data_IF_251220004695
#
_entry.id   IF_251220004695
#
_cell.length_a   1.000
_cell.length_b   1.000
_cell.length_c   1.000
_cell.angle_alpha   90.00
_cell.angle_beta   90.00
_cell.angle_gamma   90.00
#
_symmetry.space_group_name_H-M   'P 1'
#
loop_
_entity.id
_entity.type
_entity.pdbx_description
1 polymer ?
#
# COMPACT_ATOMS: atom_id res chain seq x y z
N UNK A 1 -5.71 17.46 9.31
CA UNK A 1 -4.84 16.18 10.02
C UNK A 1 -5.68 16.06 11.57
N UNK A 2 -5.75 14.69 12.18
CA UNK A 2 -6.37 13.94 13.00
C UNK A 2 -5.47 14.08 14.22
N UNK A 3 -5.85 14.44 14.93
CA UNK A 3 -5.19 14.67 16.48
C UNK A 3 -4.72 13.07 16.96
N UNK A 4 -3.63 12.77 17.34
CA UNK A 4 -3.51 11.61 17.95
C UNK A 4 -4.05 10.99 19.04
N UNK A 5 -4.95 12.09 20.00
CA UNK A 5 -5.56 12.05 21.23
C UNK A 5 -6.49 10.90 20.63
N UNK A 6 -7.30 11.53 19.24
CA UNK A 6 -8.16 11.15 18.72
C UNK A 6 -8.22 9.63 18.32
N UNK A 7 -7.63 9.81 17.50
CA UNK A 7 -7.18 8.36 17.07
C UNK A 7 -6.83 7.15 18.05
N UNK A 8 -6.36 7.80 19.11
CA UNK A 8 -5.81 6.71 20.01
C UNK A 8 -7.45 6.01 21.12
N UNK A 9 -8.02 7.46 20.89
CA UNK A 9 -10.22 7.20 21.43
C UNK A 9 -10.33 5.99 20.42
N UNK A 10 -10.08 6.42 19.02
CA UNK A 10 -10.61 5.04 18.14
C UNK A 10 -10.04 3.87 18.35
N UNK A 11 -9.14 3.77 18.41
CA UNK A 11 -8.60 3.07 18.45
C UNK A 11 -9.11 1.72 20.15
N UNK A 12 -9.28 2.50 21.39
CA UNK A 12 -9.55 2.21 22.73
C UNK A 12 -10.61 1.84 22.29
N UNK A 13 -11.90 1.91 20.97
CA UNK A 13 -13.07 1.62 20.78
C UNK A 13 -13.17 0.24 19.94
N UNK A 14 -11.91 -0.29 19.56
CA UNK A 14 -11.45 -1.36 18.66
C UNK A 14 -11.39 -1.07 17.56
N UNK A 15 -11.06 -0.03 17.03
CA UNK A 15 -10.33 0.52 15.65
C UNK A 15 -9.00 -0.32 15.58
N UNK A 16 -9.00 -1.22 14.62
CA UNK A 16 -7.25 -2.12 14.31
C UNK A 16 -6.46 -1.61 13.50
N UNK A 17 -7.17 -1.14 12.87
CA UNK A 17 -6.33 -0.29 11.19
C UNK A 17 -5.85 1.51 11.00
N UNK A 18 -5.20 1.87 11.37
CA UNK A 18 -4.94 3.63 10.73
C UNK A 18 -3.91 3.59 9.83
N UNK A 19 -4.08 4.70 8.97
CA UNK A 19 -3.58 4.73 7.39
C UNK A 19 -2.93 6.48 7.58
N UNK A 20 -1.99 6.71 7.28
CA UNK A 20 -0.96 7.84 7.06
C UNK A 20 -0.94 8.18 5.80
N UNK A 21 -1.05 9.34 5.48
CA UNK A 21 -0.52 9.74 3.90
C UNK A 21 0.62 10.18 3.51
N UNK A 22 1.21 10.56 4.82
CA UNK A 22 2.66 11.82 4.44
C UNK A 22 3.92 11.29 5.82
N UNK A 23 4.73 10.83 5.40
CA UNK A 23 6.03 10.38 5.98
C UNK A 23 6.17 11.85 7.22
N UNK A 24 6.17 12.90 6.82
CA UNK A 24 6.50 13.68 7.87
C UNK A 24 5.37 13.50 9.06
N UNK A 25 3.86 13.78 8.97
CA UNK A 25 2.83 13.16 9.78
C UNK A 25 2.99 12.22 10.54
N UNK A 26 3.35 10.77 9.53
CA UNK A 26 3.49 9.43 10.31
C UNK A 26 4.70 9.40 11.96
N UNK A 27 5.51 10.53 10.73
CA UNK A 27 7.15 10.42 12.33
C UNK A 27 6.97 11.35 13.23
N UNK A 28 5.87 12.22 12.85
CA UNK A 28 5.50 13.33 13.85
C UNK A 28 4.27 12.54 15.22
N UNK A 29 4.06 11.91 14.78
CA UNK A 29 2.94 11.50 15.42
C UNK A 29 3.13 9.98 16.16
N UNK A 30 4.00 9.51 15.53
CA UNK A 30 4.31 7.63 15.26
C UNK A 30 4.63 7.36 17.30
N UNK A 31 5.48 7.89 17.53
CA UNK A 31 5.66 8.22 19.11
C UNK A 31 4.44 8.36 20.32
N UNK A 32 3.40 9.10 19.37
CA UNK A 32 2.08 9.33 20.29
C UNK A 32 0.92 8.36 20.09
N UNK A 33 1.31 7.04 18.58
CA UNK A 33 0.04 6.26 19.13
C UNK A 33 0.50 5.16 19.93
N UNK A 34 -0.75 4.20 20.66
CA UNK A 34 -1.32 3.46 20.45
C UNK A 34 -1.78 2.35 20.16
N UNK A 35 -0.27 1.66 19.25
CA UNK A 35 -0.46 0.63 18.30
C UNK A 35 -0.88 -0.92 19.19
N UNK A 36 -0.67 -1.09 20.39
CA UNK A 36 -0.41 -2.86 20.92
C UNK A 36 -1.14 -3.58 20.15
N UNK A 37 -2.75 -3.17 19.65
CA UNK A 37 -3.01 -4.00 18.68
C UNK A 37 -4.17 -3.06 17.80
N UNK A 38 -3.29 -2.25 16.92
CA UNK A 38 -3.42 -1.71 15.69
C UNK A 38 -2.72 -1.79 15.07
N UNK A 39 -2.87 -1.97 13.64
CA UNK A 39 -2.02 -1.72 12.50
C UNK A 39 -1.81 -0.47 12.20
N UNK A 40 -0.45 -0.19 12.03
CA UNK A 40 -0.02 1.66 11.35
C UNK A 40 0.17 1.33 9.84
N UNK A 41 -0.71 1.76 8.77
CA UNK A 41 -0.59 1.37 7.11
C UNK A 41 -0.26 2.91 6.95
N UNK A 42 0.84 2.77 5.46
CA UNK A 42 0.99 4.02 4.82
C UNK A 42 0.23 3.54 3.74
N UNK A 43 -0.32 4.58 3.02
CA UNK A 43 -1.45 4.51 2.01
C UNK A 43 -1.13 5.96 1.29
N UNK A 44 -0.63 6.93 1.37
CA UNK A 44 -0.34 8.38 0.50
C UNK A 44 1.40 7.45 -0.07
N UNK A 45 0.98 8.49 -1.65
CA UNK A 45 2.37 8.49 -2.50
C UNK A 45 4.22 8.37 -1.37
N UNK A 46 4.79 7.39 -1.53
CA UNK A 46 5.70 7.26 -1.44
C UNK A 46 7.07 7.52 -2.30
N UNK A 47 7.55 8.24 -2.04
CA UNK A 47 9.35 8.68 -2.30
C UNK A 47 10.10 7.50 -2.45
N UNK A 48 11.02 7.30 -2.78
CA UNK A 48 11.97 6.42 -2.71
C UNK A 48 13.11 7.00 -1.67
N UNK A 49 13.17 8.17 -1.14
CA UNK A 49 13.98 8.34 -0.47
C UNK A 49 13.78 8.79 1.03
N UNK A 50 12.39 8.47 1.20
CA UNK A 50 11.69 8.09 2.19
C UNK A 50 11.26 7.14 3.08
N UNK A 51 11.48 5.76 1.99
CA UNK A 51 11.25 4.65 2.52
C UNK A 51 11.77 4.09 4.03
N UNK A 52 13.27 4.08 4.08
CA UNK A 52 13.89 4.28 5.05
C UNK A 52 13.68 4.63 6.35
N UNK A 53 12.66 5.62 6.25
CA UNK A 53 12.21 6.33 7.44
C UNK A 53 10.83 5.93 8.16
N UNK A 54 10.01 4.74 7.37
CA UNK A 54 9.14 4.51 7.70
C UNK A 54 9.02 2.98 7.96
N UNK A 55 9.81 2.72 6.98
CA UNK A 55 10.32 0.76 6.90
C UNK A 55 10.08 0.16 8.06
N UNK A 56 10.72 0.57 9.17
CA UNK A 56 10.13 -0.58 10.03
C UNK A 56 9.14 0.50 11.57
N UNK A 57 8.15 1.09 10.80
CA UNK A 57 7.28 2.00 11.70
C UNK A 57 5.78 1.33 11.13
N UNK A 58 5.50 1.07 9.81
CA UNK A 58 4.28 0.32 9.09
C UNK A 58 4.42 -1.05 9.19
N UNK A 59 3.50 -1.54 9.22
CA UNK A 59 2.76 -2.46 9.00
C UNK A 59 2.51 -3.12 7.66
N UNK A 60 2.14 -2.22 6.73
CA UNK A 60 1.39 -2.38 5.55
C UNK A 60 2.40 -1.06 4.55
N UNK A 61 2.59 -0.84 3.49
CA UNK A 61 2.71 -0.19 2.35
C UNK A 61 2.31 -0.14 1.23
N UNK A 62 1.05 0.28 0.98
CA UNK A 62 -0.15 0.41 0.36
C UNK A 62 -0.25 1.07 -0.83
N UNK A 63 1.16 1.80 -1.46
CA UNK A 63 0.97 2.72 -2.76
C UNK A 63 2.19 2.38 -3.47
N UNK A 64 3.14 0.79 -3.67
CA UNK A 64 3.81 0.21 -4.05
C UNK A 64 3.01 0.37 -5.62
N UNK A 65 3.99 1.39 -6.80
CA UNK A 65 3.37 1.73 -8.15
C UNK A 65 4.53 1.47 -9.04
N UNK A 66 5.82 1.13 -8.64
CA UNK A 66 6.89 0.95 -9.70
C UNK A 66 7.96 0.15 -8.89
N UNK A 67 8.45 -0.67 -9.60
CA UNK A 67 9.95 -1.76 -9.42
C UNK A 67 11.02 -0.42 -8.86
N UNK A 68 10.93 0.48 -8.93
CA UNK A 68 12.39 1.09 -8.30
C UNK A 68 11.67 1.85 -7.08
N UNK A 69 10.23 1.98 -6.54
CA UNK A 69 10.03 1.71 -5.06
C UNK A 69 10.23 0.72 -5.09
N UNK A 70 9.74 -0.62 -5.17
CA UNK A 70 9.63 -1.87 -4.67
C UNK A 70 11.25 -2.57 -4.26
N UNK A 71 11.71 -2.27 -5.53
CA UNK A 71 13.54 -2.22 -5.04
C UNK A 71 14.29 -1.65 -4.10
N UNK A 72 13.81 -0.13 -4.04
CA UNK A 72 14.10 0.37 -2.15
C UNK A 72 13.48 0.08 -1.44
N UNK A 73 12.23 -0.76 -1.42
CA UNK A 73 11.21 -1.27 -0.34
C UNK A 73 12.39 -2.37 0.46
N UNK A 74 12.59 -3.40 -0.53
CA UNK A 74 12.98 -4.44 -0.63
C UNK A 74 14.40 -4.23 0.38
N UNK A 75 15.50 -3.39 -0.07
CA UNK A 75 16.87 -3.14 -0.15
C UNK A 75 16.67 -2.40 1.03
N UNK A 76 16.08 -2.21 1.66
CA UNK A 76 15.74 -1.15 3.28
C UNK A 76 15.34 -2.25 4.25
N UNK A 77 14.46 -3.04 3.73
CA UNK A 77 13.86 -4.01 4.93
C UNK A 77 15.00 -5.16 4.80
N UNK A 78 15.70 -5.60 3.74
CA UNK A 78 16.84 -6.52 4.29
C UNK A 78 18.02 -5.84 5.22
N UNK A 79 18.23 -4.72 5.26
CA UNK A 79 19.47 -4.17 5.84
C UNK A 79 18.78 -4.51 7.40
N UNK A 80 17.53 -4.26 7.69
CA UNK A 80 17.11 -3.82 9.59
C UNK A 80 16.63 -5.90 9.29
N UNK A 81 16.56 -6.68 8.05
CA UNK A 81 16.23 -8.14 8.54
C UNK A 81 15.17 -8.37 8.93
N UNK A 82 13.78 -7.70 8.00
CA UNK A 82 12.61 -7.73 7.89
C UNK A 82 12.33 -7.66 6.71
N UNK A 83 10.75 -8.59 6.67
CA UNK A 83 9.61 -8.63 5.68
C UNK A 83 9.25 -7.81 5.54
N UNK A 84 8.61 -7.16 4.07
CA UNK A 84 7.84 -5.74 4.08
C UNK A 84 6.61 -6.02 3.28
N UNK A 85 5.61 -6.03 3.88
CA UNK A 85 4.20 -6.28 3.66
C UNK A 85 3.77 -5.47 2.37
N UNK A 86 3.21 -5.23 0.95
CA UNK A 86 2.57 -4.34 0.66
C UNK A 86 1.72 -4.75 -0.43
N UNK A 87 1.23 -3.37 -0.76
CA UNK A 87 -0.03 -3.25 -2.03
C UNK A 87 0.48 -2.87 -3.12
N UNK A 88 -0.07 -3.42 -4.11
CA UNK A 88 0.49 -2.39 -5.33
C UNK A 88 -0.76 -1.78 -6.04
N UNK A 89 -0.41 -0.45 -5.73
CA UNK A 89 -1.25 1.11 -6.57
C UNK A 89 -1.49 0.56 -8.23
N UNK A 90 -2.55 0.47 -8.21
CA UNK A 90 -3.30 0.32 -9.56
C UNK A 90 -4.26 1.90 -10.28
N UNK A 91 -3.57 2.18 -11.32
CA UNK A 91 -4.06 3.68 -11.71
C UNK A 91 -5.74 3.31 -12.49
N UNK A 92 -6.46 2.78 -11.59
CA UNK A 92 -7.50 1.87 -12.46
C UNK A 92 -8.50 3.32 -13.08
N UNK A 93 -8.05 4.59 -13.06
CA UNK A 93 -9.03 5.27 -13.66
C UNK A 93 -8.13 5.59 -14.85
N UNK A 94 -7.03 5.50 -14.77
CA UNK A 94 -6.07 6.35 -16.06
C UNK A 94 -5.84 7.31 -15.58
N UNK A 95 -5.81 7.82 -15.00
CA UNK A 95 -5.73 9.49 -14.34
C UNK A 95 -4.35 10.19 -14.81
N UNK A 96 -3.74 10.70 -15.54
CA UNK A 96 -2.46 10.91 -16.34
C UNK A 96 -1.50 11.20 -14.82
N UNK A 97 -2.19 12.23 -13.92
CA UNK A 97 -1.77 12.91 -12.49
C UNK A 97 -2.10 12.26 -11.26
N UNK A 98 -2.21 11.11 -11.66
CA UNK A 98 -2.31 10.26 -10.26
C UNK A 98 -1.11 8.78 -10.49
N UNK A 99 -1.19 8.38 -9.08
CA UNK A 99 -0.13 7.45 -8.41
C UNK A 99 -0.65 6.09 -9.35
N UNK A 100 0.22 4.75 -9.19
CA UNK A 100 -0.44 3.43 -9.86
C UNK A 100 0.01 3.34 -11.18
N UNK A 101 0.20 1.94 -10.99
CA UNK A 101 1.32 1.38 -12.32
C UNK A 101 -0.46 0.70 -13.23
N UNK A 102 -0.33 1.14 -14.39
CA UNK A 102 -1.25 1.37 -15.16
C UNK A 102 -1.99 -0.69 -15.14
N UNK A 103 -2.95 -0.71 -15.83
CA UNK A 103 -3.71 -2.17 -15.61
C UNK A 103 -3.08 -2.99 -16.52
N UNK A 104 -2.48 -2.20 -17.72
CA UNK A 104 -1.88 -3.28 -18.37
C UNK A 104 -0.47 -3.69 -18.15
N UNK A 105 0.22 -3.17 -17.42
CA UNK A 105 1.29 -3.28 -16.95
C UNK A 105 1.49 -3.83 -15.73
N UNK A 106 0.36 -3.94 -15.21
CA UNK A 106 0.87 -4.43 -13.28
C UNK A 106 1.18 -6.31 -13.74
N UNK A 107 0.94 -7.09 -14.19
CA UNK A 107 1.45 -8.44 -14.32
C UNK A 107 2.69 -8.07 -14.50
N UNK A 108 3.72 -7.20 -15.41
CA UNK A 108 5.12 -7.37 -15.69
C UNK A 108 5.46 -6.81 -14.24
N UNK A 109 5.02 -5.77 -13.38
CA UNK A 109 5.52 -5.45 -12.69
C UNK A 109 5.87 -5.94 -11.43
N UNK A 110 4.53 -7.23 -11.11
CA UNK A 110 4.46 -8.22 -10.06
C UNK A 110 5.50 -9.40 -10.55
N UNK A 111 5.40 -9.86 -11.69
CA UNK A 111 6.91 -10.48 -11.88
C UNK A 111 8.12 -9.56 -11.52
N UNK A 112 8.23 -8.56 -11.49
CA UNK A 112 9.44 -7.89 -11.18
C UNK A 112 9.73 -8.16 -10.08
N UNK A 113 8.79 -8.04 -8.90
CA UNK A 113 8.79 -7.58 -7.58
C UNK A 113 8.93 -9.16 -6.77
N UNK A 114 8.17 -10.18 -7.69
CA UNK A 114 8.56 -11.44 -7.01
C UNK A 114 9.91 -11.76 -7.23
N UNK A 115 10.82 -11.28 -8.04
CA UNK A 115 12.04 -11.71 -8.03
C UNK A 115 12.69 -10.77 -6.73
N UNK A 116 12.52 -9.89 -5.95
CA UNK A 116 12.61 -9.46 -4.16
C UNK A 116 12.59 -9.92 -3.82
N UNK A 117 14.06 -10.40 -2.77
CA UNK A 117 13.67 -10.65 -1.35
C UNK A 117 12.96 -9.58 -0.38
N UNK A 118 12.49 -9.85 1.13
CA UNK A 118 12.49 -8.86 2.01
C UNK A 118 11.39 -8.01 1.64
N UNK A 119 10.26 -8.58 0.28
CA UNK A 119 8.87 -7.88 0.37
C UNK A 119 7.91 -8.92 -0.03
N UNK A 120 6.86 -8.97 0.52
CA UNK A 120 5.62 -9.77 0.20
C UNK A 120 4.38 -9.22 -0.26
N UNK A 121 3.68 -8.90 -1.66
CA UNK A 121 2.69 -8.23 -2.11
C UNK A 121 1.38 -9.05 -1.71
N UNK A 122 0.46 -8.20 -0.81
CA UNK A 122 -0.39 -9.11 -0.25
C UNK A 122 -1.69 -8.73 -0.87
N UNK A 123 -1.99 -8.00 -2.26
CA UNK A 123 -3.29 -7.40 -2.94
C UNK A 123 -2.85 -6.34 -3.84
N UNK A 124 -3.54 -5.58 -3.82
CA UNK A 124 -4.16 -4.72 -5.03
C UNK A 124 -4.79 -3.54 -4.00
N UNK A 125 -4.28 -2.10 -4.44
CA UNK A 125 -5.02 -0.96 -4.13
C UNK A 125 -5.30 0.31 -5.06
N UNK A 126 -6.59 0.46 -5.17
CA UNK A 126 -6.94 1.67 -6.10
C UNK A 126 -8.02 2.23 -5.84
N UNK A 127 -7.32 3.79 -5.81
CA UNK A 127 -7.81 5.07 -5.50
C UNK A 127 -9.10 5.25 -7.01
N UNK A 128 -10.07 4.94 -7.29
CA UNK A 128 -10.75 5.58 -8.70
C UNK A 128 -11.10 6.77 -8.49
N UNK A 129 -11.05 8.02 -9.91
CA UNK A 129 -11.66 8.72 -9.90
C UNK A 129 -12.93 9.10 -9.18
N UNK A 130 -12.82 10.82 -8.86
CA UNK A 130 -14.57 10.85 -8.02
C UNK A 130 -15.61 10.86 -9.13
N UNK A 131 -16.39 10.30 -9.18
CA UNK A 131 -17.48 10.60 -9.82
C UNK A 131 -18.88 10.42 -9.28
N UNK A 132 -19.69 10.93 -9.82
CA UNK A 132 -21.19 11.71 -9.44
C UNK A 132 -21.74 9.99 -9.84
N UNK A 133 -21.89 9.45 -10.28
CA UNK A 133 -22.84 7.89 -10.42
C UNK A 133 -21.90 6.89 -9.70
N UNK A 134 -22.90 6.41 -8.72
CA UNK A 134 -22.88 5.11 -8.33
C UNK A 134 -22.38 3.88 -8.99
N UNK A 135 -22.82 3.89 -10.30
CA UNK A 135 -22.73 3.01 -11.21
C UNK A 135 -21.58 2.97 -12.03
N UNK A 136 -20.82 4.24 -11.88
CA UNK A 136 -19.71 4.55 -12.81
C UNK A 136 -18.51 3.85 -11.42
N UNK A 137 -18.50 4.23 -10.16
CA UNK A 137 -18.19 3.79 -9.14
C UNK A 137 -18.17 2.39 -8.80
N UNK A 138 -19.34 1.65 -9.10
CA UNK A 138 -18.75 0.15 -8.93
C UNK A 138 -18.46 -0.42 -10.67
N UNK A 139 -18.03 0.17 -11.77
CA UNK A 139 -17.12 -0.26 -12.67
C UNK A 139 -16.20 -0.27 -12.63
N UNK A 140 -15.82 0.38 -11.73
CA UNK A 140 -14.25 0.80 -11.30
C UNK A 140 -13.81 -0.46 -10.16
N UNK A 141 -14.29 -0.82 -9.29
CA UNK A 141 -14.28 -2.18 -8.41
C UNK A 141 -14.62 -2.92 -9.21
N UNK A 142 -15.29 -2.86 -10.04
CA UNK A 142 -15.45 -4.55 -10.89
C UNK A 142 -14.25 -4.97 -11.48
N UNK A 143 -13.83 -3.78 -12.40
CA UNK A 143 -12.62 -4.05 -12.90
C UNK A 143 -11.24 -4.52 -11.90
N UNK A 144 -11.46 -3.70 -11.12
CA UNK A 144 -9.99 -3.56 -9.65
C UNK A 144 -10.26 -5.23 -9.47
N UNK A 145 -11.66 -6.01 -9.18
CA UNK A 145 -11.90 -7.23 -8.53
C UNK A 145 -11.56 -8.36 -9.35
N UNK A 146 -11.88 -8.18 -10.83
CA UNK A 146 -11.08 -8.83 -12.24
C UNK A 146 -9.92 -9.51 -12.08
N UNK A 147 -9.22 -8.03 -11.86
CA UNK A 147 -7.93 -7.90 -12.24
C UNK A 147 -7.40 -9.02 -11.05
N UNK A 148 -8.08 -8.94 -9.46
CA UNK A 148 -7.42 -9.47 -8.48
C UNK A 148 -7.89 -10.79 -8.81
N UNK A 149 -8.45 -11.26 -8.96
CA UNK A 149 -9.10 -12.67 -9.51
C UNK A 149 -8.42 -13.78 -10.51
N UNK A 150 -7.71 -12.40 -11.52
CA UNK A 150 -6.73 -12.95 -12.45
C UNK A 150 -5.93 -12.91 -12.12
N UNK A 151 -4.87 -12.39 -11.57
CA UNK A 151 -3.40 -11.88 -10.83
C UNK A 151 -3.62 -13.59 -9.50
N UNK A 152 -4.73 -13.63 -8.62
CA UNK A 152 -4.56 -14.54 -7.51
C UNK A 152 -4.47 -16.02 -8.26
N UNK A 153 -4.94 -16.21 -9.26
CA UNK A 153 -4.84 -17.47 -10.54
C UNK A 153 -3.32 -17.71 -10.41
N UNK A 154 -2.81 -16.62 -10.49
CA UNK A 154 -1.40 -16.87 -11.32
C UNK A 154 -0.28 -16.77 -9.41
N UNK A 155 0.33 -18.41 -9.41
CA UNK A 155 0.89 -18.59 -8.86
C UNK A 155 2.71 -17.85 -8.81
N UNK A 156 3.00 -16.84 -8.82
CA UNK A 156 3.92 -15.84 -8.35
C UNK A 156 4.67 -15.89 -6.83
N UNK A 157 5.81 -16.10 -7.06
CA UNK A 157 6.57 -15.94 -5.64
C UNK A 157 6.49 -14.84 -5.09
N UNK A 158 6.69 -14.45 -3.49
CA UNK A 158 6.21 -13.35 -2.95
C UNK A 158 4.85 -12.55 -2.73
N UNK A 159 4.03 -13.14 -3.97
CA UNK A 159 2.84 -12.75 -3.98
C UNK A 159 1.45 -13.52 -3.78
N UNK A 160 1.01 -12.73 -2.33
CA UNK A 160 -0.03 -13.59 -2.02
C UNK A 160 -1.15 -12.82 -2.02
N UNK A 161 -1.64 -13.29 -2.63
CA UNK A 161 -3.50 -11.95 -2.75
C UNK A 161 -3.98 -12.99 -1.74
N UNK A 162 -4.50 -12.14 -0.66
CA UNK A 162 -5.18 -12.41 0.64
C UNK A 162 -6.73 -11.84 0.90
#
# INVERSE_FOLDING_TARGET
MVEPEVINHAISLGLDHIGENKVQELLSKYDKYNLDNCSLQFIGHLQTNKVRQIIDKVDLIQSVDSIKLASEISKQALKININCDVLVEVNIGREENKSGVMPEQLEELLCQIAELDGISVKGLMAIPPICESSQKISEFFNKMHNIFIDISQKKLDNIDMN
#
